data_IF_419724746794
#
_entry.id   IF_419724746794
#
_cell.length_a   1.000
_cell.length_b   1.000
_cell.length_c   1.000
_cell.angle_alpha   90.00
_cell.angle_beta   90.00
_cell.angle_gamma   90.00
#
_symmetry.space_group_name_H-M   'P 1'
#
loop_
_entity.id
_entity.type
_entity.pdbx_description
1 polymer ?
#
# COMPACT_ATOMS: atom_id res chain seq x y z
N UNK A 1 53.12 48.55 -56.36
CA UNK A 1 53.68 47.52 -55.00
C UNK A 1 52.78 47.77 -53.75
N UNK A 2 52.66 46.66 -52.87
CA UNK A 2 51.70 46.17 -52.31
C UNK A 2 51.27 47.46 -51.05
N UNK A 3 49.89 47.55 -51.00
CA UNK A 3 49.72 48.02 -49.56
C UNK A 3 48.19 48.70 -49.95
N UNK A 4 47.42 47.80 -49.48
CA UNK A 4 45.88 48.51 -49.42
C UNK A 4 45.26 47.91 -48.04
N UNK A 5 44.38 48.94 -47.48
CA UNK A 5 44.19 48.84 -46.07
C UNK A 5 42.88 48.92 -46.76
N UNK A 6 42.29 48.88 -45.24
CA UNK A 6 40.23 49.08 -44.98
C UNK A 6 39.19 47.99 -44.50
N UNK A 7 39.35 47.80 -43.36
CA UNK A 7 37.99 47.11 -43.02
C UNK A 7 36.92 47.15 -43.41
N UNK A 8 36.45 46.00 -43.41
CA UNK A 8 34.39 46.89 -43.26
C UNK A 8 34.12 45.03 -43.28
N UNK A 9 33.65 44.66 -41.63
CA UNK A 9 32.58 43.88 -41.11
C UNK A 9 31.82 43.27 -42.71
N UNK A 10 31.72 41.62 -42.25
CA UNK A 10 30.94 40.77 -42.34
C UNK A 10 31.01 39.28 -41.88
N UNK A 11 30.00 38.85 -41.23
CA UNK A 11 29.52 37.37 -40.91
C UNK A 11 30.23 36.39 -40.34
N UNK A 12 30.70 36.57 -38.88
CA UNK A 12 30.88 35.29 -38.32
C UNK A 12 30.02 35.10 -37.42
N UNK A 13 28.28 34.95 -38.12
CA UNK A 13 27.70 34.18 -36.56
C UNK A 13 28.14 32.94 -37.15
N UNK A 14 29.00 31.68 -35.96
CA UNK A 14 29.34 30.52 -36.19
C UNK A 14 29.00 30.15 -34.51
N UNK A 15 27.40 29.59 -34.78
CA UNK A 15 27.18 28.76 -35.16
C UNK A 15 27.05 27.80 -34.17
N UNK A 16 26.02 28.12 -32.59
CA UNK A 16 25.08 27.05 -31.80
C UNK A 16 25.83 26.11 -32.07
N UNK A 17 26.78 24.94 -31.14
CA UNK A 17 26.60 23.36 -31.42
C UNK A 17 25.46 22.85 -30.80
N UNK A 18 24.70 22.48 -32.15
CA UNK A 18 23.83 21.87 -32.20
C UNK A 18 23.99 20.36 -31.75
N UNK A 19 23.78 20.05 -30.51
CA UNK A 19 24.32 19.04 -30.07
C UNK A 19 23.24 18.08 -30.58
N UNK A 20 23.02 17.08 -31.51
CA UNK A 20 21.66 16.12 -31.70
C UNK A 20 21.44 15.66 -30.61
N UNK A 21 19.94 15.87 -30.40
CA UNK A 21 19.32 15.58 -29.43
C UNK A 21 19.21 14.05 -30.03
N UNK A 22 19.85 12.88 -29.68
CA UNK A 22 20.04 11.56 -29.93
C UNK A 22 18.67 11.13 -29.13
N UNK A 23 17.74 11.01 -30.08
CA UNK A 23 16.63 10.52 -29.77
C UNK A 23 16.70 9.95 -27.95
N UNK A 24 16.10 10.21 -27.10
CA UNK A 24 15.64 9.63 -26.15
C UNK A 24 14.59 9.46 -26.44
N UNK A 25 14.19 7.81 -27.07
CA UNK A 25 13.17 7.49 -27.04
C UNK A 25 12.88 7.29 -25.76
N UNK A 26 11.92 8.12 -25.17
CA UNK A 26 10.89 7.42 -24.07
C UNK A 26 10.59 5.78 -24.51
N UNK A 27 11.55 5.00 -24.31
CA UNK A 27 11.18 3.98 -24.56
C UNK A 27 9.50 3.76 -23.39
N UNK A 28 8.32 3.96 -24.61
CA UNK A 28 6.96 3.50 -24.41
C UNK A 28 7.11 2.07 -23.58
N UNK A 29 7.12 1.69 -22.54
CA UNK A 29 7.57 0.50 -22.17
C UNK A 29 5.70 0.26 -22.24
N UNK A 30 5.07 -0.24 -23.12
CA UNK A 30 3.77 -0.43 -22.94
C UNK A 30 3.77 -1.49 -21.93
N UNK A 31 3.11 -0.89 -20.56
CA UNK A 31 2.48 -1.65 -19.52
C UNK A 31 0.81 -2.04 -19.78
N UNK A 32 1.31 -3.21 -20.66
CA UNK A 32 -0.56 -4.07 -20.64
C UNK A 32 -0.38 -4.49 -19.27
N UNK A 33 -1.90 -4.39 -18.57
CA UNK A 33 -2.02 -4.87 -17.56
C UNK A 33 -2.30 -6.75 -17.93
N UNK A 34 -1.73 -7.54 -16.91
CA UNK A 34 -1.71 -8.83 -17.45
C UNK A 34 -2.49 -9.78 -16.14
N UNK A 35 -3.84 -10.33 -16.57
CA UNK A 35 -4.65 -11.11 -15.94
C UNK A 35 -3.85 -12.19 -15.29
N UNK A 36 -3.84 -12.53 -13.44
CA UNK A 36 -3.45 -13.15 -12.64
C UNK A 36 -4.22 -13.88 -12.07
N UNK A 37 -3.89 -14.62 -11.02
CA UNK A 37 -4.92 -15.15 -10.03
C UNK A 37 -6.22 -14.51 -9.78
N UNK A 38 -6.98 -14.68 -9.78
CA UNK A 38 -7.99 -13.90 -9.28
C UNK A 38 -8.02 -14.26 -7.73
N UNK A 39 -8.68 -13.65 -6.69
CA UNK A 39 -8.49 -13.77 -5.63
C UNK A 39 -9.56 -14.94 -5.33
N UNK A 40 -9.36 -15.89 -4.29
CA UNK A 40 -10.85 -16.57 -4.19
C UNK A 40 -12.18 -15.90 -3.66
N UNK A 41 -11.53 -15.27 -2.75
CA UNK A 41 -13.11 -14.55 -1.86
C UNK A 41 -13.84 -13.39 -2.58
N UNK A 42 -14.31 -12.72 -2.98
CA UNK A 42 -14.98 -11.70 -3.03
C UNK A 42 -15.28 -10.60 -2.37
N UNK A 43 -14.82 -9.81 -1.84
CA UNK A 43 -14.80 -8.94 -0.73
C UNK A 43 -14.69 -7.34 -1.17
N UNK A 44 -15.41 -6.62 -0.36
CA UNK A 44 -14.85 -5.24 0.32
C UNK A 44 -14.44 -4.43 1.17
N UNK A 45 -14.03 -3.49 1.07
CA UNK A 45 -13.44 -2.55 2.41
C UNK A 45 -12.26 -3.32 2.51
N UNK A 46 -11.55 -4.47 2.29
CA UNK A 46 -10.39 -5.15 2.87
C UNK A 46 -9.54 -4.74 3.02
N UNK A 47 -8.36 -4.87 3.49
CA UNK A 47 -6.98 -4.32 3.47
C UNK A 47 -6.08 -5.57 3.06
N UNK A 48 -5.00 -4.45 2.59
CA UNK A 48 -3.95 -5.51 1.96
C UNK A 48 -2.40 -5.10 2.19
N UNK A 49 -1.66 -5.84 2.45
CA UNK A 49 0.26 -5.82 2.94
C UNK A 49 1.11 -6.37 2.24
N UNK A 50 2.00 -5.73 2.45
CA UNK A 50 3.13 -6.96 1.33
C UNK A 50 4.05 -7.45 2.96
N UNK A 51 4.38 -9.02 3.02
CA UNK A 51 5.43 -9.89 3.54
C UNK A 51 6.25 -10.33 3.07
N UNK A 52 7.40 -9.56 2.68
CA UNK A 52 8.10 -10.84 2.15
C UNK A 52 7.89 -11.18 0.48
N UNK A 53 7.83 -10.36 0.44
CA UNK A 53 7.50 -10.17 -0.98
C UNK A 53 6.03 -10.72 -1.31
N UNK A 54 5.17 -11.39 -0.42
CA UNK A 54 3.61 -12.09 -0.45
C UNK A 54 2.78 -11.13 -0.47
N UNK A 55 1.79 -10.54 -1.09
CA UNK A 55 0.59 -9.93 -1.05
C UNK A 55 -1.02 -10.35 0.18
N UNK A 56 -0.94 -10.11 1.03
CA UNK A 56 -1.61 -10.56 2.11
C UNK A 56 -3.05 -9.29 2.32
N UNK A 57 -3.88 -10.02 1.78
CA UNK A 57 -5.71 -9.76 2.13
C UNK A 57 -5.99 -10.04 2.93
N UNK A 58 -6.71 -8.91 3.73
CA UNK A 58 -7.43 -9.12 5.41
C UNK A 58 -9.16 -9.23 5.22
N UNK A 59 -9.49 -9.42 5.47
CA UNK A 59 -11.24 -9.15 6.24
C UNK A 59 -11.79 -8.49 5.35
N UNK A 60 -12.82 -7.33 5.38
CA UNK A 60 -13.44 -6.60 4.79
C UNK A 60 -14.70 -7.13 4.78
N UNK A 61 -15.79 -6.62 3.71
CA UNK A 61 -17.14 -7.24 3.82
C UNK A 61 -17.45 -7.90 2.44
N UNK A 62 -18.56 -8.72 2.33
CA UNK A 62 -18.74 -9.19 0.97
C UNK A 62 -20.39 -9.03 0.99
N UNK A 63 -21.03 -7.92 -0.10
CA UNK A 63 -22.35 -7.65 -0.13
C UNK A 63 -23.00 -6.96 1.23
N UNK A 64 -24.34 -6.34 1.00
CA UNK A 64 -25.02 -5.95 2.41
C UNK A 64 -25.26 -7.20 3.15
N UNK A 65 -24.63 -8.68 3.52
CA UNK A 65 -24.88 -9.21 4.28
C UNK A 65 -23.64 -9.16 5.40
N UNK A 66 -24.58 -8.25 6.19
CA UNK A 66 -23.57 -7.74 7.82
C UNK A 66 -23.44 -9.09 8.27
N UNK A 67 -24.31 -10.30 8.10
CA UNK A 67 -24.67 -11.60 9.35
C UNK A 67 -23.52 -12.26 9.23
N UNK A 68 -22.64 -12.24 7.69
CA UNK A 68 -21.72 -13.30 7.15
C UNK A 68 -20.09 -12.46 7.99
N UNK A 69 -19.34 -13.26 8.85
CA UNK A 69 -18.58 -13.17 9.55
C UNK A 69 -17.33 -13.49 8.46
N UNK A 70 -16.64 -12.06 7.52
CA UNK A 70 -15.31 -11.96 6.94
C UNK A 70 -14.19 -11.75 8.20
N UNK A 71 -13.71 -12.85 8.27
CA UNK A 71 -12.39 -12.63 8.67
C UNK A 71 -11.05 -13.37 7.86
N UNK A 72 -11.39 -13.58 6.70
CA UNK A 72 -10.34 -14.46 5.93
C UNK A 72 -8.92 -13.71 5.59
N UNK A 73 -7.64 -14.46 5.75
CA UNK A 73 -6.62 -13.69 5.43
C UNK A 73 -6.79 -14.76 4.26
N UNK A 74 -6.09 -14.18 2.90
CA UNK A 74 -5.31 -14.91 2.15
C UNK A 74 -4.29 -14.57 1.37
N UNK A 75 -3.02 -15.27 1.22
CA UNK A 75 -1.82 -14.46 0.51
C UNK A 75 -1.36 -14.76 -1.12
N UNK A 76 -1.09 -14.09 -1.66
CA UNK A 76 -0.93 -14.40 -2.66
C UNK A 76 0.75 -14.23 -2.85
N UNK A 77 1.06 -15.58 -3.34
CA UNK A 77 2.27 -15.51 -4.25
C UNK A 77 2.68 -15.39 -5.80
N UNK A 78 3.64 -14.49 -5.66
CA UNK A 78 3.51 -13.57 -7.32
C UNK A 78 4.64 -14.99 -8.22
N UNK A 79 5.47 -15.85 -7.31
CA UNK A 79 6.42 -16.32 -8.08
C UNK A 79 5.55 -18.10 -8.37
N UNK A 80 4.50 -17.97 -7.65
CA UNK A 80 3.74 -19.10 -8.43
C UNK A 80 2.51 -18.73 -9.15
N UNK A 81 2.07 -17.68 -8.66
CA UNK A 81 0.76 -16.95 -9.66
C UNK A 81 -0.47 -17.86 -8.48
N UNK A 82 -0.19 -17.76 -7.66
CA UNK A 82 -1.23 -18.33 -6.63
C UNK A 82 -1.94 -17.79 -5.26
N UNK A 83 -2.79 -18.24 -5.46
CA UNK A 83 -3.57 -17.62 -3.66
C UNK A 83 -3.28 -18.44 -2.42
N UNK A 84 -3.50 -18.37 -1.42
CA UNK A 84 -3.13 -19.50 -0.18
C UNK A 84 -4.83 -18.91 1.18
N UNK A 85 -5.45 -19.83 1.22
CA UNK A 85 -6.39 -19.36 2.52
C UNK A 85 -5.27 -20.00 4.06
N UNK A 86 -5.39 -18.61 4.89
CA UNK A 86 -4.64 -18.82 5.77
C UNK A 86 -5.64 -18.58 6.93
N UNK A 87 -5.08 -18.97 8.54
CA UNK A 87 -5.80 -18.87 9.43
C UNK A 87 -6.45 -17.83 9.85
N UNK A 88 -7.90 -17.67 9.65
CA UNK A 88 -8.99 -16.59 9.71
C UNK A 88 -8.37 -15.52 10.96
N UNK A 89 -9.11 -14.24 11.10
CA UNK A 89 -9.18 -13.54 12.04
C UNK A 89 -10.03 -14.13 13.33
N UNK A 90 -9.50 -13.72 14.54
CA UNK A 90 -10.16 -13.82 15.48
C UNK A 90 -11.39 -13.01 15.44
N UNK A 91 -11.61 -12.03 15.19
CA UNK A 91 -12.27 -10.82 15.03
C UNK A 91 -12.77 -10.15 14.04
N UNK A 92 -14.11 -10.91 13.08
CA UNK A 92 -14.29 -10.66 11.86
C UNK A 92 -14.71 -8.61 11.68
N UNK A 93 -13.97 -8.27 10.99
CA UNK A 93 -14.25 -6.78 11.23
C UNK A 93 -14.13 -5.58 9.64
N UNK A 94 -14.92 -5.11 9.24
CA UNK A 94 -14.70 -4.44 8.34
C UNK A 94 -14.29 -2.22 9.03
N UNK A 95 -13.84 -1.90 8.16
CA UNK A 95 -13.06 -0.17 8.63
C UNK A 95 -12.14 -0.14 9.17
N UNK A 96 -11.06 -1.27 9.31
CA UNK A 96 -10.34 -1.47 10.39
C UNK A 96 -8.74 -1.29 9.26
N UNK A 97 -7.51 -0.81 9.99
CA UNK A 97 -6.45 -0.55 9.23
C UNK A 97 -5.72 -1.29 9.86
N UNK A 98 -4.42 -1.62 8.89
CA UNK A 98 -3.70 -2.91 8.78
C UNK A 98 -2.31 -2.10 8.87
N UNK A 99 -0.87 -2.54 9.25
CA UNK A 99 0.09 -1.87 9.29
C UNK A 99 1.31 -3.78 9.13
N UNK A 100 2.41 -3.63 8.55
CA UNK A 100 3.45 -4.63 8.80
C UNK A 100 4.50 -4.00 9.85
N UNK A 101 4.67 -4.85 10.77
CA UNK A 101 5.81 -4.41 11.77
C UNK A 101 6.65 -5.74 11.85
N UNK A 102 7.86 -6.12 11.81
CA UNK A 102 8.86 -7.44 12.13
C UNK A 102 8.00 -8.41 11.43
N UNK A 103 8.06 -8.34 10.37
CA UNK A 103 7.54 -9.49 9.33
C UNK A 103 6.34 -10.29 9.66
N UNK A 104 5.46 -9.02 10.74
CA UNK A 104 4.06 -9.40 11.56
C UNK A 104 2.57 -8.27 10.88
N UNK A 105 1.47 -8.96 10.48
CA UNK A 105 0.27 -8.31 9.93
C UNK A 105 -0.07 -7.65 11.35
N UNK A 106 -0.20 -5.82 11.63
CA UNK A 106 -1.15 -5.43 12.99
C UNK A 106 -2.19 -5.50 12.20
N UNK A 107 -3.44 -5.99 12.99
CA UNK A 107 -4.86 -5.73 12.41
C UNK A 107 -5.46 -4.49 13.90
N UNK A 108 -5.33 -3.53 13.47
CA UNK A 108 -5.65 -2.47 14.14
C UNK A 108 -7.34 -1.85 14.21
N UNK A 109 -8.34 -2.13 15.08
CA UNK A 109 -9.39 -1.53 15.48
C UNK A 109 -10.64 -1.76 14.81
N UNK A 110 -11.63 -1.10 13.74
CA UNK A 110 -12.31 -1.04 12.75
C UNK A 110 -13.82 -1.00 13.45
N UNK A 111 -14.90 -2.01 13.06
CA UNK A 111 -15.89 -2.29 13.51
C UNK A 111 -16.33 -3.65 13.11
N UNK A 112 -16.99 -4.36 14.00
CA UNK A 112 -16.86 -6.07 14.49
C UNK A 112 -18.64 -5.82 13.08
N UNK A 113 -18.05 -6.73 12.70
CA UNK A 113 -19.55 -7.43 11.02
C UNK A 113 -20.34 -7.78 12.04
N UNK A 114 -21.64 -7.98 11.70
CA UNK A 114 -22.69 -8.33 12.45
C UNK A 114 -23.57 -7.21 13.42
N UNK A 115 -22.65 -6.53 14.49
CA UNK A 115 -22.72 -5.88 15.29
C UNK A 115 -23.04 -4.19 14.98
N UNK A 116 -21.68 -3.87 14.22
CA UNK A 116 -21.21 -2.37 14.07
C UNK A 116 -20.46 -2.03 15.59
N UNK A 117 -20.50 -3.15 16.78
CA UNK A 117 -19.51 -2.44 17.28
C UNK A 117 -18.04 -1.87 16.81
N UNK A 118 -17.92 -1.25 17.86
CA UNK A 118 -16.43 -0.34 17.95
C UNK A 118 -15.46 -1.27 18.09
N UNK A 119 -14.42 -1.58 17.68
CA UNK A 119 -12.95 -2.62 18.00
C UNK A 119 -11.94 -1.86 18.63
N UNK A 120 -11.35 -1.75 19.29
CA UNK A 120 -10.13 -1.40 20.30
C UNK A 120 -9.15 -2.10 20.07
N UNK A 121 -9.35 -3.22 19.82
CA UNK A 121 -8.68 -4.66 19.50
C UNK A 121 -7.55 -4.31 18.57
N UNK A 122 -5.89 -4.86 18.83
CA UNK A 122 -4.87 -5.02 17.79
C UNK A 122 -5.11 -6.56 17.90
N UNK A 123 -4.72 -7.27 16.87
CA UNK A 123 -4.60 -8.92 16.27
C UNK A 123 -3.28 -8.41 15.42
N UNK A 124 -2.74 -9.71 15.80
CA UNK A 124 -1.94 -9.45 15.13
C UNK A 124 -1.18 -11.16 14.45
N UNK A 125 -1.01 -11.07 13.36
CA UNK A 125 -0.69 -12.56 12.69
C UNK A 125 0.51 -12.36 12.34
N UNK A 126 0.87 -13.50 12.81
CA UNK A 126 2.51 -14.25 13.07
C UNK A 126 2.35 -15.58 11.27
N UNK A 127 2.95 -14.81 9.85
CA UNK A 127 3.05 -15.45 8.58
C UNK A 127 3.98 -16.88 9.19
N UNK A 128 4.80 -16.84 9.91
CA UNK A 128 5.80 -17.84 10.04
C UNK A 128 5.23 -19.48 10.88
N UNK A 129 4.08 -18.89 11.74
CA UNK A 129 3.02 -19.72 12.48
C UNK A 129 2.12 -19.52 11.88
N UNK A 130 1.48 -18.85 11.34
CA UNK A 130 -0.12 -18.87 10.46
C UNK A 130 -1.03 -18.62 11.80
N UNK A 131 -0.52 -18.21 12.77
CA UNK A 131 -1.37 -18.04 14.13
C UNK A 131 -1.39 -16.24 14.55
N UNK A 132 -3.00 -16.11 15.22
CA UNK A 132 -3.09 -14.96 15.71
C UNK A 132 -2.67 -14.64 17.19
N UNK A 133 -2.46 -13.59 17.35
CA UNK A 133 -2.33 -13.19 18.99
C UNK A 133 -3.05 -12.10 19.20
N UNK A 134 -3.02 -11.39 20.65
CA UNK A 134 -3.81 -10.05 20.84
C UNK A 134 -2.81 -9.32 21.23
N UNK A 135 -2.49 -8.01 21.06
CA UNK A 135 -2.15 -7.18 21.70
C UNK A 135 -2.93 -6.16 22.64
N UNK A 136 -1.88 -5.11 23.31
CA UNK A 136 -3.09 -3.84 24.47
C UNK A 136 -3.39 -3.51 23.16
N UNK A 137 -4.79 -2.83 23.42
CA UNK A 137 -5.82 -2.32 22.78
C UNK A 137 -5.83 -0.94 22.46
N UNK A 138 -5.54 -0.07 21.31
CA UNK A 138 -5.17 1.59 21.38
C UNK A 138 -6.41 2.07 22.15
N UNK A 139 -5.63 3.15 22.96
CA UNK A 139 -6.16 3.56 24.28
C UNK A 139 -7.53 4.67 23.86
N UNK A 140 -7.39 5.16 22.64
CA UNK A 140 -8.58 5.71 21.88
C UNK A 140 -9.45 4.71 21.11
N UNK A 141 -10.57 4.67 20.73
CA UNK A 141 -11.25 3.97 19.65
C UNK A 141 -10.79 4.77 18.53
N UNK A 142 -10.32 4.90 17.56
CA UNK A 142 -9.86 5.67 16.36
C UNK A 142 -11.77 5.66 15.87
N UNK A 143 -12.86 6.10 16.47
CA UNK A 143 -14.28 6.46 15.91
C UNK A 143 -13.82 7.73 14.68
N UNK A 144 -12.78 8.48 14.58
CA UNK A 144 -13.10 9.53 13.78
C UNK A 144 -12.53 9.82 12.18
N UNK A 145 -12.35 8.12 12.18
CA UNK A 145 -11.88 7.81 10.77
C UNK A 145 -13.36 7.36 9.78
N UNK A 146 -14.02 7.65 10.67
CA UNK A 146 -15.39 7.52 9.87
C UNK A 146 -16.09 8.59 9.10
N UNK A 147 -15.25 9.44 9.14
CA UNK A 147 -15.31 11.01 8.01
C UNK A 147 -14.32 11.21 7.39
N UNK A 148 -12.97 10.42 7.29
CA UNK A 148 -11.71 10.13 6.79
C UNK A 148 -11.70 8.99 5.70
N UNK A 149 -12.50 9.33 4.21
CA UNK A 149 -12.34 8.08 3.38
C UNK A 149 -10.42 8.54 3.29
N UNK A 150 -9.91 8.19 3.41
CA UNK A 150 -8.75 8.78 3.38
C UNK A 150 -8.21 8.41 1.96
N UNK A 151 -7.79 9.09 1.35
CA UNK A 151 -6.75 9.44 0.15
C UNK A 151 -5.62 8.33 0.72
N UNK A 152 -5.32 7.47 -0.10
CA UNK A 152 -4.77 6.01 0.40
C UNK A 152 -2.98 6.12 0.53
N UNK A 153 -2.78 7.67 0.92
CA UNK A 153 -1.23 8.08 1.27
C UNK A 153 -1.29 8.36 2.23
N UNK A 154 -2.05 9.34 3.15
CA UNK A 154 -1.60 10.20 3.67
C UNK A 154 -2.14 9.47 5.88
N UNK A 155 -2.64 8.11 5.64
CA UNK A 155 -2.86 7.78 6.98
C UNK A 155 -1.70 6.48 7.22
N UNK A 156 -0.95 6.28 6.41
CA UNK A 156 0.16 5.24 6.66
C UNK A 156 0.95 5.74 7.85
N UNK A 157 1.02 7.36 7.08
CA UNK A 157 2.16 8.31 7.93
C UNK A 157 2.46 8.66 9.10
N UNK A 158 0.91 8.96 9.78
CA UNK A 158 0.38 9.41 10.87
C UNK A 158 0.09 8.39 11.90
N UNK A 159 -0.04 7.18 11.48
CA UNK A 159 -0.72 6.03 12.82
C UNK A 159 1.20 5.17 13.24
N UNK A 160 2.08 5.38 11.64
CA UNK A 160 3.68 4.65 11.88
C UNK A 160 3.64 6.05 13.07
N UNK A 161 3.91 7.17 12.83
CA UNK A 161 3.86 8.21 13.58
C UNK A 161 4.04 7.85 14.85
N UNK A 162 2.41 7.85 15.25
CA UNK A 162 2.32 7.42 16.98
C UNK A 162 2.21 6.50 17.16
N UNK A 163 2.76 5.30 16.61
CA UNK A 163 3.06 3.69 17.05
C UNK A 163 4.41 3.97 17.21
N UNK A 164 5.30 4.40 16.17
CA UNK A 164 6.83 4.07 16.67
C UNK A 164 7.08 5.58 17.78
N UNK A 165 6.67 6.56 18.28
CA UNK A 165 7.16 7.39 19.23
C UNK A 165 6.28 6.69 20.88
N UNK A 166 6.07 5.71 20.43
CA UNK A 166 5.51 5.00 22.01
C UNK A 166 6.87 3.64 22.40
N UNK A 167 7.28 3.16 21.15
CA UNK A 167 8.42 2.10 21.16
C UNK A 167 9.74 2.76 21.67
N UNK A 168 9.92 4.38 20.91
CA UNK A 168 11.21 4.82 21.91
C UNK A 168 11.45 5.02 23.56
N UNK A 169 10.82 4.89 23.96
CA UNK A 169 10.62 5.18 25.92
C UNK A 169 10.55 3.97 26.68
N UNK A 170 10.74 2.78 26.36
CA UNK A 170 11.00 1.62 26.61
C UNK A 170 12.45 1.21 26.82
#
# INVERSE_FOLDING_TARGET
>A
MKKIMVKILSFVVVSVLFVPITNVYANEEKTSWMELASIPTKRLTFQSEVIDGKIYTTGGSWNSDYTKKFAHIEVYDPSKNTWTNLTSMPTARWEFQTEVLDGKLYVIGGSKLGTGELVASTEVYDPTTNTWSKKASMPKVLSDLNGFRPKLLMVKSIILGLFLMRLGHQ
#
